data_IF_374936084174
#
_entry.id   IF_374936084174
#
_cell.length_a   1.000
_cell.length_b   1.000
_cell.length_c   1.000
_cell.angle_alpha   90.00
_cell.angle_beta   90.00
_cell.angle_gamma   90.00
#
_symmetry.space_group_name_H-M   'P 1'
#
loop_
_entity.id
_entity.type
_entity.pdbx_description
1 polymer ?
#
# COMPACT_ATOMS: atom_id res chain seq x y z
N UNK A 1 27.58 -7.82 -7.07
CA UNK A 1 27.34 -9.72 -6.38
C UNK A 1 25.81 -9.77 -6.25
N UNK A 2 24.52 -9.93 -6.67
CA UNK A 2 23.44 -9.88 -5.84
C UNK A 2 23.29 -11.31 -4.64
N UNK A 3 23.93 -10.74 -3.66
CA UNK A 3 23.18 -11.66 -2.56
C UNK A 3 22.04 -11.68 -1.91
N UNK A 4 21.55 -13.03 -1.63
CA UNK A 4 20.05 -13.08 -1.59
C UNK A 4 19.94 -12.44 -0.07
N UNK A 5 18.43 -11.86 -0.18
CA UNK A 5 17.73 -11.06 0.75
C UNK A 5 17.31 -11.90 1.96
N UNK A 6 17.02 -11.76 3.67
CA UNK A 6 16.39 -12.14 4.76
C UNK A 6 15.08 -12.67 3.68
N UNK A 7 14.45 -13.26 3.55
CA UNK A 7 12.87 -13.98 3.69
C UNK A 7 12.13 -13.48 4.81
N UNK A 8 10.79 -12.88 4.55
CA UNK A 8 9.82 -12.46 6.00
C UNK A 8 9.76 -13.52 5.91
N UNK A 9 9.43 -13.88 7.11
CA UNK A 9 8.81 -14.76 8.04
C UNK A 9 7.46 -14.52 8.38
N UNK A 10 6.60 -15.56 8.33
CA UNK A 10 5.08 -15.71 8.84
C UNK A 10 4.72 -14.64 9.96
N UNK A 11 6.05 -14.75 10.86
CA UNK A 11 5.42 -13.87 12.07
C UNK A 11 6.10 -12.14 11.82
N UNK A 12 7.25 -12.29 10.79
CA UNK A 12 7.10 -10.98 10.72
C UNK A 12 6.22 -10.10 9.29
N UNK A 13 5.73 -10.95 8.88
CA UNK A 13 4.34 -10.54 7.97
C UNK A 13 3.64 -10.59 8.68
N UNK A 14 3.05 -11.12 10.19
CA UNK A 14 1.69 -10.58 10.92
C UNK A 14 1.96 -9.68 11.34
N UNK A 15 3.52 -9.33 12.24
CA UNK A 15 3.54 -8.11 12.87
C UNK A 15 3.89 -6.61 11.91
N UNK A 16 4.01 -7.10 10.56
CA UNK A 16 3.85 -5.91 9.33
C UNK A 16 2.29 -5.63 9.23
N UNK A 17 1.83 -6.30 8.96
CA UNK A 17 0.34 -6.81 8.98
C UNK A 17 -0.45 -5.72 9.57
N UNK A 18 -0.08 -6.07 11.26
CA UNK A 18 -0.80 -5.67 12.47
C UNK A 18 -0.33 -4.16 12.43
N UNK A 19 0.63 -3.64 12.20
CA UNK A 19 1.32 -2.87 11.79
C UNK A 19 0.72 -1.59 10.73
N UNK A 20 0.86 -2.19 9.60
CA UNK A 20 -0.02 -1.72 8.83
C UNK A 20 -1.43 -1.28 8.92
N UNK A 21 -2.34 -2.14 9.79
CA UNK A 21 -3.39 -1.78 9.64
C UNK A 21 -3.70 -0.99 11.04
N UNK A 22 -2.64 -1.07 12.10
CA UNK A 22 -2.75 -0.13 12.95
C UNK A 22 -3.18 1.83 12.30
N UNK A 23 -1.72 1.13 11.60
CA UNK A 23 -1.56 2.93 10.70
C UNK A 23 -2.62 3.50 10.06
N UNK A 24 -3.07 3.02 9.28
CA UNK A 24 -3.93 3.12 7.93
C UNK A 24 -5.59 3.32 9.04
N UNK A 25 -5.79 2.54 10.45
CA UNK A 25 -7.04 3.05 11.33
C UNK A 25 -6.28 4.39 11.75
N UNK A 26 -5.26 5.11 12.00
CA UNK A 26 -4.99 6.11 12.26
C UNK A 26 -5.20 7.18 11.23
N UNK A 27 -4.40 7.08 10.02
CA UNK A 27 -4.90 8.02 8.85
C UNK A 27 -5.86 8.26 8.51
N UNK A 28 -6.96 7.19 8.53
CA UNK A 28 -8.54 7.27 7.93
C UNK A 28 -8.99 8.58 8.85
N UNK A 29 -9.20 8.40 10.50
CA UNK A 29 -9.64 9.54 11.36
C UNK A 29 -8.69 10.86 11.07
N UNK A 30 -7.37 10.92 10.96
CA UNK A 30 -6.90 12.12 10.71
C UNK A 30 -7.22 12.74 9.19
N UNK A 31 -7.34 11.87 8.17
CA UNK A 31 -8.17 12.39 6.94
C UNK A 31 -9.68 13.00 7.18
N UNK A 32 -10.31 12.23 7.39
CA UNK A 32 -11.97 13.09 8.19
C UNK A 32 -11.72 14.40 9.05
N UNK A 33 -10.95 14.54 9.71
CA UNK A 33 -10.56 15.13 10.78
C UNK A 33 -9.91 16.86 9.49
N UNK A 34 -9.36 16.17 9.04
CA UNK A 34 -8.77 17.41 7.97
C UNK A 34 -9.88 18.13 6.88
N UNK A 35 -10.60 17.02 6.75
CA UNK A 35 -11.75 17.16 5.71
C UNK A 35 -12.88 18.30 6.69
N UNK A 36 -13.27 17.76 7.67
CA UNK A 36 -13.88 18.54 8.74
C UNK A 36 -13.28 19.75 9.37
N UNK A 37 -12.24 19.92 9.10
CA UNK A 37 -11.52 21.26 9.60
C UNK A 37 -11.61 22.16 8.07
N UNK A 38 -11.04 21.48 7.08
CA UNK A 38 -11.10 22.56 5.57
C UNK A 38 -12.78 23.07 5.40
N UNK A 39 -13.85 22.08 5.79
CA UNK A 39 -14.69 22.22 5.70
C UNK A 39 -15.71 23.54 6.55
N UNK A 40 -15.13 23.65 7.76
CA UNK A 40 -15.46 24.25 8.99
C UNK A 40 -16.48 24.01 9.89
N UNK A 41 -16.79 22.12 9.51
CA UNK A 41 -17.62 21.43 9.78
C UNK A 41 -17.88 21.19 11.46
N UNK A 42 -18.73 20.67 11.92
CA UNK A 42 -18.36 20.02 13.28
C UNK A 42 -18.07 18.67 13.46
N UNK A 43 -16.95 18.51 14.75
CA UNK A 43 -16.41 17.00 14.37
C UNK A 43 -17.48 15.90 15.16
N UNK A 44 -18.06 14.59 14.52
CA UNK A 44 -18.23 13.72 14.73
C UNK A 44 -17.64 12.71 15.27
N UNK A 45 -17.81 11.84 16.38
CA UNK A 45 -16.97 10.73 16.98
C UNK A 45 -17.29 9.83 15.62
N UNK A 46 -18.79 9.82 15.06
CA UNK A 46 -19.14 8.20 14.18
C UNK A 46 -18.11 9.03 12.90
N UNK A 47 -18.15 10.41 12.26
CA UNK A 47 -17.42 10.58 11.33
C UNK A 47 -16.23 9.77 11.22
N UNK A 48 -15.54 10.19 12.46
CA UNK A 48 -13.62 9.87 12.84
C UNK A 48 -13.75 7.92 12.50
N UNK A 49 -14.88 7.58 13.43
CA UNK A 49 -14.93 6.29 13.49
C UNK A 49 -14.97 5.37 12.17
N UNK A 50 -15.70 6.03 11.18
CA UNK A 50 -16.21 5.66 10.12
C UNK A 50 -14.79 5.81 9.00
N UNK A 51 -13.98 6.72 9.37
CA UNK A 51 -12.84 6.79 8.92
C UNK A 51 -12.04 5.71 9.26
N UNK A 52 -11.39 5.55 10.61
CA UNK A 52 -11.19 4.19 11.08
C UNK A 52 -11.10 2.83 10.79
N UNK A 53 -12.78 2.97 10.51
CA UNK A 53 -13.03 1.51 9.71
C UNK A 53 -12.53 1.01 7.88
N UNK A 54 -12.74 2.61 7.65
CA UNK A 54 -12.24 2.53 5.90
C UNK A 54 -10.83 2.01 5.79
N UNK A 55 -10.13 2.74 6.87
CA UNK A 55 -8.25 2.35 6.97
C UNK A 55 -7.91 0.98 7.15
N UNK A 56 -8.87 0.86 8.33
CA UNK A 56 -8.73 -0.95 8.73
C UNK A 56 -9.19 -1.37 7.32
N UNK A 57 -10.21 -1.64 6.99
CA UNK A 57 -10.92 -2.47 5.82
C UNK A 57 -10.00 -2.61 4.44
N UNK A 58 -9.13 -1.14 4.38
CA UNK A 58 -7.95 -1.16 2.86
C UNK A 58 -6.56 -2.07 3.33
N UNK A 59 -6.67 -1.79 4.60
CA UNK A 59 -5.12 -2.19 4.67
C UNK A 59 -5.36 -4.19 5.40
N UNK A 60 -6.48 -4.32 6.01
CA UNK A 60 -6.47 -6.11 6.22
C UNK A 60 -6.63 -6.55 4.55
N UNK A 61 -7.29 -5.97 3.92
CA UNK A 61 -7.93 -6.96 3.17
C UNK A 61 -6.62 -6.92 1.99
N UNK A 62 -6.07 -5.70 2.04
CA UNK A 62 -4.06 -5.98 1.56
C UNK A 62 -3.82 -7.23 2.19
N UNK A 63 -3.61 -7.03 3.55
CA UNK A 63 -2.93 -7.91 4.63
C UNK A 63 -3.66 -9.13 4.01
N UNK A 64 -4.33 -9.65 4.17
CA UNK A 64 -5.70 -10.92 3.80
C UNK A 64 -5.06 -11.91 2.28
N UNK A 65 -5.21 -10.73 1.55
CA UNK A 65 -4.15 -11.11 -0.25
C UNK A 65 -2.91 -11.32 -0.06
N UNK A 66 -2.48 -10.30 0.55
CA UNK A 66 -0.82 -10.84 0.88
C UNK A 66 -0.57 -12.32 1.58
N UNK A 67 -1.58 -12.43 2.36
CA UNK A 67 -1.19 -14.09 3.31
C UNK A 67 -2.00 -15.13 2.51
N UNK A 68 -2.73 -14.64 1.46
CA UNK A 68 -3.52 -16.21 1.12
C UNK A 68 -2.44 -16.19 -0.46
N UNK A 69 -1.33 -15.06 -1.01
CA UNK A 69 -0.56 -15.49 -1.59
C UNK A 69 0.69 -16.25 -1.30
N UNK A 70 0.79 -16.56 0.20
CA UNK A 70 1.63 -17.95 0.57
C UNK A 70 1.02 -19.30 0.49
N UNK A 71 -0.22 -19.01 0.55
CA UNK A 71 -0.54 -20.20 0.21
C UNK A 71 -1.40 -21.51 -0.90
N UNK A 72 -0.13 -21.15 -2.33
CA UNK A 72 0.02 -21.41 -3.01
C UNK A 72 -1.44 -21.83 -3.85
N UNK A 73 -2.50 -20.66 -4.23
CA UNK A 73 -3.51 -20.80 -4.92
C UNK A 73 -3.46 -20.71 -6.34
N UNK A 74 -4.45 -21.81 -7.09
CA UNK A 74 -4.82 -21.66 -8.25
C UNK A 74 -4.32 -20.22 -8.95
N UNK A 75 -3.79 -20.29 -10.20
CA UNK A 75 -3.60 -18.93 -11.02
C UNK A 75 -4.89 -17.87 -11.02
N UNK A 76 -6.08 -18.50 -11.29
CA UNK A 76 -7.36 -17.98 -11.47
C UNK A 76 -7.98 -17.52 -10.10
N UNK A 77 -7.58 -18.12 -9.07
CA UNK A 77 -8.08 -17.84 -7.67
C UNK A 77 -7.21 -16.07 -7.39
N UNK A 78 -5.98 -16.45 -7.63
CA UNK A 78 -4.65 -15.46 -7.19
C UNK A 78 -5.48 -13.94 -8.31
N UNK A 79 -5.73 -14.15 -9.42
CA UNK A 79 -6.45 -13.44 -10.05
C UNK A 79 -7.23 -12.34 -9.53
N UNK A 80 -8.31 -13.28 -8.82
CA UNK A 80 -9.54 -12.27 -8.18
C UNK A 80 -8.83 -11.72 -7.22
N UNK A 81 -7.89 -12.33 -6.64
CA UNK A 81 -7.63 -11.37 -5.36
C UNK A 81 -6.36 -10.58 -5.60
N UNK A 82 -6.08 -10.33 -6.37
CA UNK A 82 -5.38 -9.13 -6.88
C UNK A 82 -5.89 -8.66 -7.87
N UNK A 83 -7.47 -8.53 -8.27
CA UNK A 83 -8.23 -7.35 -8.51
C UNK A 83 -8.94 -6.89 -7.38
N UNK A 84 -9.51 -7.70 -6.35
CA UNK A 84 -9.82 -6.85 -4.70
C UNK A 84 -8.78 -6.23 -4.85
N UNK A 85 -7.59 -6.79 -4.14
CA UNK A 85 -6.58 -5.89 -3.34
C UNK A 85 -6.14 -4.55 -4.42
N UNK A 86 -6.70 -4.44 -5.90
CA UNK A 86 -6.40 -3.69 -6.82
C UNK A 86 -6.77 -2.35 -6.37
N UNK A 87 -5.96 -0.88 -6.58
CA UNK A 87 -6.96 0.28 -5.80
C UNK A 87 -8.34 0.36 -6.29
N UNK A 88 -8.67 0.03 -7.69
CA UNK A 88 -10.26 -0.15 -8.39
C UNK A 88 -11.01 -1.10 -7.31
N UNK A 89 -10.75 -1.74 -6.51
CA UNK A 89 -11.04 -3.15 -6.12
C UNK A 89 -11.50 -2.61 -4.35
N UNK A 90 -10.13 -2.42 -3.76
CA UNK A 90 -10.46 -1.31 -2.91
C UNK A 90 -11.27 -0.27 -2.95
N UNK A 91 -11.03 0.66 -3.38
CA UNK A 91 -11.98 1.82 -3.55
C UNK A 91 -13.75 1.81 -3.34
N UNK A 92 -13.71 1.10 -4.69
CA UNK A 92 -15.21 0.05 -4.58
C UNK A 92 -15.98 0.04 -3.20
N UNK A 93 -14.63 -1.66 -2.35
CA UNK A 93 -15.47 -1.83 -1.63
C UNK A 93 -15.56 -0.97 -0.49
N UNK A 94 -14.02 0.24 0.30
CA UNK A 94 -14.50 0.90 0.97
C UNK A 94 -15.73 1.63 0.65
N UNK A 95 -15.73 1.92 -0.49
CA UNK A 95 -17.01 3.05 -0.46
C UNK A 95 -18.55 2.08 -0.53
N UNK A 96 -18.41 1.07 -0.76
CA UNK A 96 -19.50 0.82 -0.64
C UNK A 96 -19.69 0.11 0.68
N UNK A 97 -19.00 -0.14 1.84
CA UNK A 97 -18.90 0.02 3.16
C UNK A 97 -19.61 0.89 3.55
N UNK A 98 -18.65 2.17 3.49
CA UNK A 98 -19.19 3.56 4.17
C UNK A 98 -20.91 4.39 3.56
N UNK A 99 -20.58 3.50 2.44
CA UNK A 99 -21.82 4.39 1.99
C UNK A 99 -23.21 3.55 2.36
N UNK A 100 -23.28 1.94 2.73
CA UNK A 100 -23.86 1.38 3.63
C UNK A 100 -24.09 1.53 4.69
N UNK A 101 -23.16 1.96 5.79
CA UNK A 101 -23.04 2.57 6.92
C UNK A 101 -23.74 3.82 7.13
N UNK A 102 -23.42 4.72 6.47
CA UNK A 102 -23.98 6.31 5.80
C UNK A 102 -25.36 6.28 5.66
N UNK A 103 -25.53 5.68 4.17
CA UNK A 103 -26.79 5.99 3.58
C UNK A 103 -27.85 4.87 3.55
N UNK A 104 -27.70 3.44 4.11
CA UNK A 104 -28.32 2.10 4.33
C UNK A 104 -28.32 1.49 3.03
N UNK A 105 -27.41 1.81 2.29
CA UNK A 105 -27.11 1.24 0.67
C UNK A 105 -25.73 1.98 -0.41
N UNK A 106 -25.54 1.26 -1.22
CA UNK A 106 -24.34 1.90 -1.97
C UNK A 106 -24.81 2.73 -3.66
N UNK A 107 -25.20 3.95 -3.85
CA UNK A 107 -25.28 4.64 -4.75
C UNK A 107 -24.35 4.15 -6.27
N UNK A 108 -25.28 3.83 -6.99
CA UNK A 108 -24.13 3.39 -8.11
C UNK A 108 -23.36 4.71 -8.21
N UNK A 109 -23.92 6.09 -8.48
CA UNK A 109 -23.07 7.35 -8.23
C UNK A 109 -21.70 7.44 -7.85
N UNK A 110 -21.83 6.83 -6.29
CA UNK A 110 -20.67 7.10 -5.44
C UNK A 110 -19.91 5.58 -5.64
N UNK A 111 -20.50 4.14 -6.74
CA UNK A 111 -19.30 3.70 -7.11
C UNK A 111 -18.61 4.20 -8.05
N UNK A 112 -19.56 4.84 -8.89
CA UNK A 112 -19.13 5.20 -10.22
C UNK A 112 -17.87 6.17 -9.90
N UNK A 113 -18.23 6.97 -8.88
CA UNK A 113 -17.18 8.32 -8.21
C UNK A 113 -15.58 7.33 -8.04
N UNK A 114 -16.32 6.02 -7.15
CA UNK A 114 -14.92 5.22 -6.64
C UNK A 114 -14.49 4.90 -7.58
N UNK A 115 -14.43 4.39 -8.61
CA UNK A 115 -13.95 3.57 -9.97
C UNK A 115 -13.04 4.33 -10.74
N UNK A 116 -13.06 5.89 -10.61
CA UNK A 116 -12.88 6.95 -11.35
C UNK A 116 -11.78 7.52 -10.33
N UNK A 117 -12.33 7.41 -9.04
CA UNK A 117 -10.86 8.08 -8.28
C UNK A 117 -9.93 6.87 -8.21
N UNK A 118 -10.07 6.00 -8.59
CA UNK A 118 -8.97 4.58 -8.61
C UNK A 118 -8.16 5.06 -9.54
N UNK A 119 -8.15 5.53 -10.52
CA UNK A 119 -7.45 6.38 -11.64
C UNK A 119 -6.42 6.85 -11.63
N UNK A 120 -6.37 7.98 -11.09
CA UNK A 120 -4.93 8.87 -10.36
C UNK A 120 -4.54 8.14 -8.98
N UNK A 121 -5.20 7.29 -8.12
CA UNK A 121 -4.41 6.16 -7.29
C UNK A 121 -4.07 4.95 -7.75
N UNK A 122 -4.14 4.55 -9.12
CA UNK A 122 -3.27 3.38 -9.69
C UNK A 122 -1.74 3.90 -9.98
N UNK A 123 -1.64 5.37 -9.93
CA UNK A 123 0.11 5.75 -9.89
C UNK A 123 0.84 5.25 -8.74
N UNK A 124 -0.02 5.23 -7.94
CA UNK A 124 0.82 4.54 -6.57
C UNK A 124 1.31 3.31 -7.09
N UNK A 125 0.60 2.59 -7.39
CA UNK A 125 1.23 1.24 -8.13
C UNK A 125 2.34 1.39 -8.75
N UNK A 126 3.04 2.46 -9.26
CA UNK A 126 3.85 2.79 -10.26
C UNK A 126 5.21 2.84 -8.76
N UNK A 127 5.13 3.16 -7.90
CA UNK A 127 5.94 3.39 -6.54
C UNK A 127 6.52 1.45 -6.12
N UNK A 128 5.17 1.61 -6.22
CA UNK A 128 5.44 -0.25 -5.62
C UNK A 128 6.22 -1.56 -6.66
N UNK A 129 5.67 -1.01 -8.01
CA UNK A 129 6.80 -2.06 -9.02
C UNK A 129 7.79 -1.75 -8.99
N UNK A 130 8.30 -0.44 -8.34
CA UNK A 130 9.83 -0.66 -8.92
C UNK A 130 10.84 -0.94 -8.11
N UNK A 131 10.15 -1.12 -6.39
CA UNK A 131 10.54 -2.22 -5.15
C UNK A 131 10.58 -3.92 -5.60
N UNK A 132 9.84 -4.21 -7.15
CA UNK A 132 9.71 -5.59 -7.78
C UNK A 132 10.62 -5.76 -8.73
N UNK A 133 11.27 -4.98 -9.10
CA UNK A 133 12.55 -4.86 -10.42
C UNK A 133 13.61 -4.74 -9.58
N UNK A 134 14.62 -5.90 -8.84
CA UNK A 134 15.88 -6.40 -8.80
C UNK A 134 15.65 -7.29 -9.87
N UNK A 135 16.74 -6.88 -10.80
CA UNK A 135 16.90 -7.69 -12.23
C UNK A 135 17.82 -8.59 -11.51
N UNK A 136 17.59 -9.79 -10.99
CA UNK A 136 18.64 -10.75 -11.10
C UNK A 136 19.09 -11.62 -12.34
N UNK A 137 20.12 -11.00 -13.00
CA UNK A 137 20.55 -11.64 -14.36
C UNK A 137 21.10 -12.91 -14.26
N UNK A 138 20.58 -13.63 -14.56
CA UNK A 138 21.17 -15.20 -14.24
C UNK A 138 20.68 -15.66 -15.82
N UNK A 139 21.90 -16.57 -16.77
CA UNK A 139 21.99 -16.65 -17.63
C UNK A 139 21.03 -17.57 -18.50
N UNK A 140 19.75 -17.70 -18.05
CA UNK A 140 18.92 -18.73 -19.16
C UNK A 140 17.48 -18.17 -18.11
N UNK A 141 16.97 -17.50 -17.57
CA UNK A 141 15.65 -17.30 -16.79
C UNK A 141 15.45 -16.11 -15.99
N UNK A 142 14.27 -15.61 -16.74
CA UNK A 142 13.77 -14.48 -16.04
C UNK A 142 13.09 -14.94 -14.60
N UNK A 143 13.72 -14.64 -13.62
CA UNK A 143 12.95 -15.07 -12.56
C UNK A 143 12.83 -14.06 -11.41
N UNK A 144 11.49 -13.84 -11.34
CA UNK A 144 10.30 -12.53 -10.63
C UNK A 144 10.93 -13.17 -9.09
N UNK A 145 12.12 -12.28 -8.83
CA UNK A 145 12.00 -12.73 -7.11
C UNK A 145 10.90 -11.55 -6.11
N UNK A 146 10.11 -11.88 -5.12
CA UNK A 146 9.73 -11.12 -4.30
C UNK A 146 10.35 -10.26 -3.72
N UNK A 147 10.89 -9.31 -4.09
CA UNK A 147 11.42 -7.80 -2.58
C UNK A 147 9.77 -7.34 -2.02
N UNK A 148 9.93 -7.91 -0.73
CA UNK A 148 8.89 -7.76 -0.05
C UNK A 148 7.58 -6.28 -0.81
N UNK A 149 6.98 -6.91 -0.92
CA UNK A 149 6.04 -6.72 -2.08
C UNK A 149 4.63 -5.25 -1.53
N UNK A 150 4.60 -4.40 -1.63
CA UNK A 150 4.03 -3.32 -1.40
C UNK A 150 4.60 -2.64 0.02
N UNK A 151 4.69 -2.95 0.78
CA UNK A 151 5.34 -2.58 2.61
C UNK A 151 6.66 -1.80 2.35
N UNK A 152 7.39 -2.28 1.66
CA UNK A 152 8.64 -1.19 1.26
C UNK A 152 8.31 0.04 0.34
N UNK A 153 8.44 1.10 0.83
CA UNK A 153 7.86 2.39 0.14
C UNK A 153 8.99 2.56 -0.94
N UNK A 154 8.50 3.28 -2.16
CA UNK A 154 9.52 3.94 -3.02
C UNK A 154 10.38 4.98 -2.42
N UNK A 155 11.40 5.68 -3.26
CA UNK A 155 11.95 6.62 -2.91
C UNK A 155 11.61 7.82 -1.84
N UNK A 156 12.37 8.74 -1.06
CA UNK A 156 11.18 9.82 -0.54
C UNK A 156 10.80 10.56 -1.58
N UNK A 157 11.20 10.44 -2.96
CA UNK A 157 10.89 11.58 -4.08
C UNK A 157 9.69 11.05 -4.55
N UNK A 158 9.20 9.86 -4.81
CA UNK A 158 8.58 8.97 -5.31
C UNK A 158 6.89 9.38 -4.15
N UNK A 159 7.34 9.68 -2.71
CA UNK A 159 5.94 9.81 -1.79
C UNK A 159 5.49 11.35 -2.14
N UNK A 160 6.27 12.45 -2.46
CA UNK A 160 5.69 13.61 -2.71
C UNK A 160 4.71 13.60 -4.04
N UNK A 161 5.24 12.70 -5.08
CA UNK A 161 4.33 12.05 -6.57
C UNK A 161 2.91 11.58 -5.38
N UNK A 162 3.18 10.55 -4.67
CA UNK A 162 2.12 9.97 -4.35
C UNK A 162 0.95 10.46 -3.45
N UNK A 163 1.21 11.58 -2.94
CA UNK A 163 0.35 12.19 -1.95
C UNK A 163 -0.08 13.12 -2.59
N UNK A 164 0.19 13.68 -3.65
CA UNK A 164 -0.35 14.38 -4.75
C UNK A 164 -1.45 13.65 -5.57
N UNK A 165 -1.38 12.19 -5.90
CA UNK A 165 -2.17 11.26 -6.35
C UNK A 165 -3.12 11.12 -5.27
N UNK A 166 -2.92 10.84 -4.06
CA UNK A 166 -4.04 10.86 -3.13
C UNK A 166 -4.92 11.63 -2.97
N UNK A 167 -4.19 13.25 -3.40
CA UNK A 167 -5.03 14.52 -2.88
C UNK A 167 -5.93 14.27 -4.61
N UNK A 168 -5.30 14.19 -5.53
CA UNK A 168 -6.15 14.19 -6.91
C UNK A 168 -7.34 13.36 -6.68
N UNK A 169 -7.59 11.84 -6.05
CA UNK A 169 -8.37 10.84 -5.66
C UNK A 169 -9.41 11.45 -4.64
N UNK A 170 -8.96 12.13 -4.01
CA UNK A 170 -9.86 12.46 -3.14
C UNK A 170 -10.76 13.54 -3.84
N UNK A 171 -10.15 14.65 -4.65
CA UNK A 171 -11.05 15.48 -5.58
C UNK A 171 -11.65 14.86 -6.45
N UNK A 172 -11.02 14.31 -7.12
CA UNK A 172 -11.87 13.71 -8.44
C UNK A 172 -13.03 12.86 -8.09
N UNK A 173 -12.82 11.90 -6.95
CA UNK A 173 -13.90 11.46 -6.02
C UNK A 173 -15.18 12.07 -5.68
N UNK A 174 -14.95 13.57 -5.03
CA UNK A 174 -16.03 14.51 -4.58
C UNK A 174 -16.66 14.99 -5.99
N UNK A 175 -15.81 15.26 -6.78
CA UNK A 175 -16.51 15.86 -7.95
C UNK A 175 -17.11 15.09 -8.71
N UNK A 176 -17.09 13.77 -8.92
CA UNK A 176 -17.43 12.99 -9.59
C UNK A 176 -19.13 11.80 -9.18
N UNK A 177 -18.76 12.48 -7.64
CA UNK A 177 -19.88 12.19 -6.46
C UNK A 177 -21.00 13.35 -6.92
N UNK A 178 -20.74 14.37 -6.74
CA UNK A 178 -21.85 15.72 -7.28
C UNK A 178 -22.11 15.21 -8.43
N UNK A 179 -21.35 15.23 -9.53
CA UNK A 179 -21.88 14.68 -11.04
C UNK A 179 -22.65 13.93 -11.12
N UNK A 180 -22.93 12.93 -10.23
CA UNK A 180 -24.05 12.07 -9.84
C UNK A 180 -24.86 12.05 -8.91
N UNK A 181 -25.08 13.68 -8.47
CA UNK A 181 -26.54 14.25 -7.51
C UNK A 181 -25.46 13.89 -6.01
N UNK A 182 -24.78 13.36 -5.69
CA UNK A 182 -24.30 13.69 -4.23
C UNK A 182 -23.38 14.19 -3.77
N UNK A 183 -23.73 15.37 -3.42
CA UNK A 183 -22.81 16.11 -2.38
C UNK A 183 -22.43 15.88 -1.16
N UNK A 184 -20.93 14.95 -1.35
CA UNK A 184 -19.80 14.13 -0.32
C UNK A 184 -19.69 15.44 0.67
N UNK A 185 -18.83 16.48 0.35
CA UNK A 185 -18.04 17.54 0.47
C UNK A 185 -17.88 18.24 -0.45
N UNK A 186 -17.37 19.38 -0.24
CA UNK A 186 -16.62 20.32 -0.92
C UNK A 186 -15.18 19.67 -1.41
N UNK A 187 -14.51 19.87 -2.73
CA UNK A 187 -13.60 19.43 -3.53
C UNK A 187 -12.51 19.70 -2.70
N UNK A 188 -11.92 20.54 -2.02
CA UNK A 188 -11.01 21.23 -1.46
C UNK A 188 -10.78 20.38 -0.22
N UNK A 189 -11.66 20.05 0.57
CA UNK A 189 -11.91 19.00 1.49
C UNK A 189 -11.62 18.05 1.15
N UNK A 190 -11.92 17.24 0.22
CA UNK A 190 -11.42 15.87 0.34
C UNK A 190 -10.61 16.14 -0.90
N UNK A 191 -10.22 16.71 -1.28
CA UNK A 191 -8.23 17.12 -1.97
C UNK A 191 -7.46 16.94 -0.61
N UNK A 192 -7.85 17.54 0.91
CA UNK A 192 -6.96 17.68 2.16
C UNK A 192 -7.21 16.71 2.52
N UNK A 193 -8.23 15.75 2.40
CA UNK A 193 -8.51 14.59 3.26
C UNK A 193 -7.04 13.18 2.66
N UNK A 194 -7.47 13.15 1.64
CA UNK A 194 -6.59 12.49 0.40
C UNK A 194 -5.27 13.02 0.61
N UNK A 195 -5.07 14.07 0.96
CA UNK A 195 -3.10 14.47 1.19
C UNK A 195 -3.05 13.61 2.59
N UNK A 196 -3.84 13.84 3.38
CA UNK A 196 -3.13 14.04 4.50
C UNK A 196 -3.44 12.38 4.94
N UNK A 197 -4.15 11.37 4.64
CA UNK A 197 -4.02 9.65 4.38
C UNK A 197 -2.72 9.52 3.81
N UNK A 198 -2.59 9.99 2.52
CA UNK A 198 -1.35 9.40 1.73
C UNK A 198 -0.26 9.97 2.00
N UNK A 199 0.13 11.15 3.13
CA UNK A 199 1.08 11.61 4.09
C UNK A 199 1.53 10.17 5.09
N UNK A 200 0.43 10.40 5.73
CA UNK A 200 0.66 9.03 6.75
C UNK A 200 0.90 7.84 6.38
N UNK A 201 0.26 7.09 5.48
CA UNK A 201 0.62 6.03 4.89
C UNK A 201 2.21 5.80 4.01
N UNK A 202 2.26 7.15 3.17
CA UNK A 202 3.19 7.23 2.75
C UNK A 202 4.91 7.25 3.41
N UNK A 203 4.40 7.95 4.23
CA UNK A 203 5.32 8.32 5.09
C UNK A 203 6.31 6.96 6.01
N UNK A 204 5.26 6.33 6.65
CA UNK A 204 5.28 5.13 6.96
C UNK A 204 5.93 3.83 5.98
N UNK A 205 5.31 3.79 4.80
CA UNK A 205 5.63 2.85 4.12
C UNK A 205 7.11 2.85 3.66
N UNK A 206 7.53 4.44 3.34
CA UNK A 206 8.90 4.70 3.23
C UNK A 206 9.93 4.78 3.99
N UNK A 207 9.37 5.06 5.45
CA UNK A 207 10.51 4.68 6.72
C UNK A 207 10.56 2.75 6.73
N UNK A 208 9.35 2.13 6.90
CA UNK A 208 9.69 0.66 6.12
C UNK A 208 10.38 0.35 5.36
N UNK A 209 10.23 1.11 4.13
CA UNK A 209 11.56 1.01 3.16
C UNK A 209 12.61 1.22 3.42
N UNK A 210 12.77 2.42 3.91
CA UNK A 210 14.33 2.25 4.47
C UNK A 210 14.81 1.93 5.65
N UNK A 211 14.15 1.30 6.24
CA UNK A 211 14.61 0.33 7.05
C UNK A 211 14.77 -0.87 6.52
N UNK A 212 14.31 -1.34 5.40
CA UNK A 212 14.29 -2.64 5.12
C UNK A 212 15.47 -2.92 4.27
N UNK A 213 15.65 -1.82 3.46
CA UNK A 213 17.29 -1.16 2.77
C UNK A 213 18.42 -1.11 3.61
N UNK A 214 18.62 -0.73 4.21
CA UNK A 214 19.76 -1.14 5.67
C UNK A 214 19.76 -2.93 5.37
N UNK A 215 20.73 -3.40 4.56
CA UNK A 215 21.24 -4.40 4.73
C UNK A 215 22.92 -4.21 4.73
N UNK A 216 23.12 -5.04 5.54
CA UNK A 216 24.63 -5.50 5.59
C UNK A 216 24.87 -6.80 5.44
N UNK A 217 25.70 -6.49 4.48
CA UNK A 217 26.72 -7.98 4.05
C UNK A 217 27.42 -8.11 4.26
N UNK A 218 28.66 -9.14 4.58
CA UNK A 218 29.95 -9.77 4.97
C UNK A 218 30.05 -10.60 4.23
N UNK A 219 31.07 -10.95 3.50
CA UNK A 219 31.76 -12.06 2.45
C UNK A 219 32.96 -12.07 3.29
N UNK A 220 32.87 -13.24 3.85
CA UNK A 220 34.67 -14.27 3.98
C UNK A 220 34.73 -15.50 3.52
N UNK A 221 35.88 -15.69 2.60
CA UNK A 221 36.66 -17.08 2.14
C UNK A 221 35.28 -17.69 0.99
N UNK A 222 34.07 -17.19 0.25
CA UNK A 222 33.09 -17.28 -0.13
C UNK A 222 31.55 -17.55 0.40
N UNK A 223 32.06 -17.89 1.96
CA UNK A 223 30.88 -17.10 2.95
C UNK A 223 29.96 -15.72 2.51
N UNK A 224 28.72 -16.10 2.71
CA UNK A 224 28.12 -15.44 3.02
C UNK A 224 27.21 -14.91 3.95
N UNK A 225 27.19 -13.77 4.68
CA UNK A 225 25.95 -13.72 5.43
C UNK A 225 25.57 -11.79 5.33
N UNK A 226 24.36 -12.08 5.07
CA UNK A 226 23.54 -10.84 4.42
C UNK A 226 22.60 -10.65 5.98
N UNK A 227 22.03 -9.48 6.48
CA UNK A 227 21.17 -9.15 7.62
C UNK A 227 20.82 -7.64 7.31
N UNK A 228 19.66 -7.76 7.16
CA UNK A 228 18.65 -6.53 7.35
C UNK A 228 17.58 -7.04 8.60
N UNK A 229 16.51 -5.81 9.02
CA UNK A 229 15.81 -5.99 10.24
C UNK A 229 14.45 -6.93 9.78
N UNK A 230 14.57 -7.90 8.43
CA UNK A 230 13.46 -8.82 8.96
C UNK A 230 14.56 -10.55 8.82
N UNK A 231 15.83 -10.47 9.04
CA UNK A 231 15.93 -11.32 9.55
C UNK A 231 17.96 -11.66 8.97
N UNK A 232 17.94 -12.64 9.21
CA UNK A 232 19.53 -12.57 8.62
C UNK A 232 19.90 -14.17 7.89
N UNK A 233 20.64 -14.24 6.86
CA UNK A 233 20.21 -15.55 5.63
C UNK A 233 21.91 -15.37 5.29
N UNK A 234 22.63 -16.69 5.57
CA UNK A 234 23.65 -17.01 5.27
C UNK A 234 24.19 -18.16 4.13
N UNK A 235 24.99 -18.34 3.69
CA UNK A 235 25.18 -19.50 2.72
C UNK A 235 26.83 -19.10 2.17
N UNK A 236 26.95 -20.29 1.02
CA UNK A 236 28.44 -20.08 0.43
C UNK A 236 28.23 -20.06 -0.97
N UNK A 237 28.72 -18.66 -1.94
CA UNK A 237 28.54 -18.83 -2.90
C UNK A 237 29.30 -19.43 -3.91
N UNK A 238 29.95 -20.84 -4.64
CA UNK A 238 30.83 -21.63 -5.14
C UNK A 238 31.35 -20.56 -6.13
N UNK A 239 30.93 -19.70 -6.54
CA UNK A 239 31.56 -18.82 -7.43
C UNK A 239 32.54 -17.47 -6.77
N UNK A 240 32.97 -17.79 -5.59
CA UNK A 240 33.60 -16.11 -5.01
C UNK A 240 34.46 -16.21 -5.51
N UNK A 241 35.23 -16.84 -5.75
CA UNK A 241 37.10 -16.70 -6.93
C UNK A 241 36.55 -16.04 -8.25
N UNK A 242 35.87 -16.21 -9.04
CA UNK A 242 35.69 -15.45 -10.13
C UNK A 242 35.21 -13.89 -10.16
N UNK A 243 35.75 -13.55 -8.75
CA UNK A 243 35.25 -11.82 -8.92
C UNK A 243 36.31 -11.49 -8.33
N UNK A 244 37.24 -12.24 -8.18
CA UNK A 244 38.75 -11.36 -7.57
C UNK A 244 39.82 -10.74 -9.05
N UNK A 245 39.04 -10.85 -10.09
CA UNK A 245 39.83 -10.60 -11.33
C UNK A 245 39.01 -9.71 -12.03
#
# INVERSE_FOLDING_TARGET
MDLPLPRINVWTFFALAALDVAINAAAGPAAVATAIHVNGSESTARALQLGALAGVTKSGVLAFVEFLGYGGLPTSAWMLLVLLASSFGICVLVTTEISNLVLGEAPSALLIAAIVAAIPLAGECIGIYQSYLVKQQSANMFTWTKAAGGLTGGRPGSQIFIVGLDALGGYVFARMAHNGGYDVCPYNAAAAAGAVYGTITGLFHTTLGCLAGVTSSTVTNGHYTTTNIFGTVSGYDPNWNRNLF
#
